data_IF_823906325466
#
_entry.id   IF_823906325466
#
_cell.length_a   1.000
_cell.length_b   1.000
_cell.length_c   1.000
_cell.angle_alpha   90.00
_cell.angle_beta   90.00
_cell.angle_gamma   90.00
#
_symmetry.space_group_name_H-M   'P 1'
#
loop_
_entity.id
_entity.type
_entity.pdbx_description
1 polymer ?
#
# COMPACT_ATOMS: atom_id res chain seq x y z
N UNK A 1 -12.27 -14.30 -9.21
CA UNK A 1 -13.55 -15.54 -9.07
C UNK A 1 -14.92 -14.36 -9.10
N UNK A 2 -15.98 -14.75 -9.12
CA UNK A 2 -17.16 -14.18 -9.48
C UNK A 2 -17.57 -13.29 -8.27
N UNK A 3 -16.98 -13.50 -6.63
CA UNK A 3 -17.23 -12.75 -5.66
C UNK A 3 -16.36 -11.66 -5.29
N UNK A 4 -15.60 -11.37 -6.45
CA UNK A 4 -14.16 -10.46 -6.18
C UNK A 4 -15.11 -9.55 -7.03
N UNK A 5 -16.25 -9.61 -7.69
CA UNK A 5 -16.65 -8.24 -8.37
C UNK A 5 -18.15 -7.26 -7.31
N UNK A 6 -18.10 -7.97 -6.12
CA UNK A 6 -18.90 -6.72 -5.01
C UNK A 6 -18.08 -6.82 -4.07
N UNK A 7 -16.53 -6.98 -4.35
CA UNK A 7 -16.11 -7.02 -2.87
C UNK A 7 -15.35 -5.68 -2.29
N UNK A 8 -15.44 -4.88 -1.39
CA UNK A 8 -14.86 -3.46 -1.21
C UNK A 8 -13.02 -3.88 -1.00
N UNK A 9 -12.40 -2.70 -0.66
CA UNK A 9 -10.67 -2.45 -0.22
C UNK A 9 -10.67 -3.63 1.22
N UNK A 10 -11.58 -3.59 1.65
CA UNK A 10 -11.25 -4.49 3.33
C UNK A 10 -11.86 -5.37 3.21
N UNK A 11 -12.85 -6.33 2.21
CA UNK A 11 -12.91 -7.15 2.06
C UNK A 11 -12.03 -7.79 1.32
N UNK A 12 -11.25 -7.76 -0.03
CA UNK A 12 -10.36 -8.27 -0.85
C UNK A 12 -9.16 -8.12 0.06
N UNK A 13 -8.40 -7.21 1.03
CA UNK A 13 -7.21 -7.58 1.59
C UNK A 13 -6.90 -8.46 2.36
N UNK A 14 -7.72 -9.11 2.66
CA UNK A 14 -7.36 -10.28 4.11
C UNK A 14 -7.55 -11.84 3.48
N UNK A 15 -8.45 -11.86 1.72
CA UNK A 15 -8.15 -12.64 1.36
C UNK A 15 -6.76 -13.90 1.20
N UNK A 16 -5.63 -13.16 0.35
CA UNK A 16 -4.51 -13.80 0.61
C UNK A 16 -3.62 -14.48 1.55
N UNK A 17 -4.63 -13.76 3.50
CA UNK A 17 -3.77 -14.13 3.80
C UNK A 17 -4.59 -15.72 4.30
N UNK A 18 -5.60 -16.23 4.03
CA UNK A 18 -6.08 -17.36 3.83
C UNK A 18 -5.69 -18.48 3.35
N UNK A 19 -4.56 -18.35 2.15
CA UNK A 19 -4.04 -19.57 1.44
C UNK A 19 -4.16 -20.10 0.52
N UNK A 20 -5.92 -19.56 0.05
CA UNK A 20 -6.88 -19.76 -1.22
C UNK A 20 -6.30 -19.12 -1.93
N UNK A 21 -5.66 -18.16 -2.53
CA UNK A 21 -5.23 -17.18 -3.53
C UNK A 21 -3.64 -17.47 -3.80
N UNK A 22 -3.72 -17.98 -4.73
CA UNK A 22 -2.10 -18.15 -5.71
C UNK A 22 -1.86 -16.70 -5.93
N UNK A 23 -2.25 -15.55 -6.26
CA UNK A 23 -1.99 -13.68 -6.96
C UNK A 23 -3.10 -13.07 -6.88
N UNK A 24 -2.34 -12.08 -6.39
CA UNK A 24 -3.67 -11.12 -6.02
C UNK A 24 -3.07 -9.65 -6.95
N UNK A 25 -3.23 -9.02 -7.86
CA UNK A 25 -3.03 -7.38 -7.74
C UNK A 25 -3.97 -6.48 -7.04
N UNK A 26 -2.81 -6.42 -6.47
CA UNK A 26 -3.21 -4.56 -4.96
C UNK A 26 -2.78 -3.36 -4.91
N UNK A 27 -2.77 -2.97 -4.22
CA UNK A 27 -1.84 -1.80 -3.61
C UNK A 27 -1.09 -2.68 -2.68
N UNK A 28 0.54 -2.30 -3.29
CA UNK A 28 1.43 -3.23 -2.43
C UNK A 28 1.86 -1.93 -1.09
N UNK A 29 0.74 -0.42 -0.62
CA UNK A 29 1.23 -0.44 0.56
C UNK A 29 -0.42 -1.18 1.64
N UNK A 30 -0.82 -1.48 0.73
CA UNK A 30 -1.93 -2.26 1.71
C UNK A 30 -1.47 -3.51 2.34
N UNK A 31 -0.11 -4.12 2.34
CA UNK A 31 0.51 -4.75 2.60
C UNK A 31 0.35 -4.60 4.28
N UNK A 32 0.10 -5.10 5.26
CA UNK A 32 0.03 -5.30 6.15
C UNK A 32 -0.14 -6.37 7.41
N UNK A 33 0.09 -6.07 8.96
CA UNK A 33 0.93 -6.79 9.88
C UNK A 33 -0.12 -8.55 9.49
N UNK A 34 -1.54 -8.21 9.09
CA UNK A 34 -2.28 -9.58 9.31
C UNK A 34 -2.01 -10.61 7.85
N UNK A 35 -1.34 -9.86 7.50
CA UNK A 35 -0.57 -10.77 5.91
C UNK A 35 0.79 -11.91 6.60
N UNK A 36 1.42 -11.40 7.46
CA UNK A 36 2.35 -11.66 8.07
C UNK A 36 2.42 -12.78 9.34
N UNK A 37 1.15 -12.26 10.16
CA UNK A 37 1.13 -12.94 11.45
C UNK A 37 1.16 -14.77 11.60
N UNK A 38 1.85 -14.94 12.95
CA UNK A 38 2.31 -16.22 13.21
C UNK A 38 0.89 -17.04 12.73
N UNK A 39 1.40 -18.61 12.37
CA UNK A 39 -0.28 -19.60 12.33
C UNK A 39 -0.46 -19.27 10.94
N UNK A 40 -0.64 -18.38 10.13
CA UNK A 40 -1.70 -18.41 8.59
C UNK A 40 -0.81 -19.59 7.94
N UNK A 41 -1.57 -20.01 7.09
CA UNK A 41 -1.63 -21.12 6.36
C UNK A 41 -0.75 -20.10 4.90
N UNK A 42 -0.10 -18.86 4.89
CA UNK A 42 0.74 -18.92 4.11
C UNK A 42 2.11 -18.06 5.02
N UNK A 43 2.37 -18.78 5.84
CA UNK A 43 3.96 -18.65 6.92
C UNK A 43 4.34 -19.70 6.35
N UNK A 44 5.51 -20.17 6.97
CA UNK A 44 6.39 -21.21 6.82
C UNK A 44 6.25 -21.13 8.14
N UNK A 45 7.03 -22.52 9.07
CA UNK A 45 7.61 -22.59 10.50
C UNK A 45 8.85 -21.67 10.78
N UNK A 46 9.26 -21.38 10.06
CA UNK A 46 10.67 -20.67 10.71
C UNK A 46 10.15 -18.76 10.44
N UNK A 47 8.63 -18.42 10.21
CA UNK A 47 8.11 -16.98 10.40
C UNK A 47 8.49 -16.48 8.74
N UNK A 48 8.94 -17.15 8.01
CA UNK A 48 9.13 -16.47 6.76
C UNK A 48 7.41 -16.08 5.88
N UNK A 49 7.20 -15.85 5.05
CA UNK A 49 5.72 -15.94 4.27
C UNK A 49 6.37 -16.74 2.86
N UNK A 50 5.40 -17.30 2.19
CA UNK A 50 5.08 -18.45 1.34
C UNK A 50 5.26 -17.73 -0.24
N UNK A 51 4.56 -16.32 0.53
CA UNK A 51 4.16 -15.28 -0.88
C UNK A 51 5.44 -14.22 -0.90
N UNK A 52 5.36 -13.76 -2.14
CA UNK A 52 6.65 -12.67 -2.19
C UNK A 52 5.83 -11.38 -2.63
N UNK A 53 6.26 -9.82 -3.01
CA UNK A 53 5.90 -8.76 -3.76
C UNK A 53 6.62 -9.20 -4.77
N UNK A 54 6.08 -8.83 -6.58
CA UNK A 54 6.65 -8.61 -7.37
C UNK A 54 5.73 -7.70 -8.14
N UNK A 55 6.46 -6.95 -9.12
CA UNK A 55 5.90 -5.51 -9.87
C UNK A 55 4.84 -5.91 -10.54
N UNK A 56 3.79 -5.20 -11.01
CA UNK A 56 2.84 -5.91 -11.75
C UNK A 56 3.01 -6.03 -13.24
N UNK A 57 2.13 -6.99 -13.72
CA UNK A 57 2.56 -7.75 -14.74
C UNK A 57 2.57 -6.92 -16.17
N UNK A 58 3.13 -6.87 -16.98
CA UNK A 58 2.83 -6.14 -17.84
C UNK A 58 2.51 -6.90 -19.49
N UNK A 59 2.00 -6.33 -20.31
CA UNK A 59 1.84 -7.04 -21.96
C UNK A 59 2.91 -6.83 -22.74
N UNK A 60 2.41 -7.30 -24.13
CA UNK A 60 3.58 -7.54 -24.98
C UNK A 60 3.84 -5.42 -25.42
N UNK A 61 3.05 -4.67 -25.22
CA UNK A 61 3.23 -3.20 -26.07
C UNK A 61 3.87 -2.59 -24.41
N UNK A 62 3.96 -3.35 -23.64
CA UNK A 62 4.92 -2.53 -22.88
C UNK A 62 6.63 -1.60 -23.10
N UNK A 63 6.68 -0.73 -22.25
CA UNK A 63 8.07 -0.34 -23.10
C UNK A 63 8.57 0.03 -22.13
N UNK A 64 10.30 -0.41 -22.07
CA UNK A 64 11.20 -0.51 -20.61
C UNK A 64 11.21 0.64 -20.23
N UNK A 65 11.44 0.61 -19.17
CA UNK A 65 11.20 1.90 -18.01
C UNK A 65 9.51 2.76 -17.85
N UNK A 66 8.80 2.00 -18.26
CA UNK A 66 7.07 2.54 -17.95
C UNK A 66 6.67 1.76 -16.65
N UNK A 67 6.49 2.43 -16.04
CA UNK A 67 6.10 1.65 -14.62
C UNK A 67 4.74 1.84 -14.01
N UNK A 68 4.12 0.87 -14.27
CA UNK A 68 2.84 0.76 -14.07
C UNK A 68 2.19 0.34 -12.25
N UNK A 69 1.41 1.31 -12.00
CA UNK A 69 1.34 1.21 -10.00
C UNK A 69 0.45 1.89 -9.66
N UNK A 70 -0.01 1.48 -8.07
CA UNK A 70 -0.95 2.31 -7.92
C UNK A 70 -0.06 2.34 -6.22
N UNK A 71 0.17 3.76 -5.99
CA UNK A 71 0.66 4.44 -4.66
C UNK A 71 -0.72 4.89 -4.71
N UNK A 72 -1.12 4.29 -3.23
CA UNK A 72 -2.41 5.66 -2.45
C UNK A 72 -1.38 6.93 -1.20
N UNK A 73 -1.61 7.24 -1.70
CA UNK A 73 -1.11 9.04 -0.19
C UNK A 73 -2.00 9.63 -0.20
N UNK A 74 -2.86 9.29 1.24
CA UNK A 74 -3.38 10.49 1.78
C UNK A 74 -2.40 11.64 2.14
N UNK A 75 -3.08 12.99 2.68
CA UNK A 75 -2.91 14.23 3.17
C UNK A 75 -3.20 14.49 3.95
N UNK A 76 -2.73 14.72 4.87
CA UNK A 76 -3.48 15.73 5.98
C UNK A 76 -3.74 17.64 5.49
N UNK A 77 -5.18 17.60 5.69
CA UNK A 77 -5.42 19.17 5.01
C UNK A 77 -5.97 19.79 6.34
N UNK A 78 -6.23 21.17 6.34
CA UNK A 78 -6.39 22.18 7.37
C UNK A 78 -7.62 22.83 6.30
N UNK A 79 -8.23 23.13 6.88
CA UNK A 79 -9.77 23.76 6.28
C UNK A 79 -9.34 24.59 6.48
N UNK A 80 -9.58 25.89 5.67
CA UNK A 80 -9.38 27.76 5.80
C UNK A 80 -10.28 28.38 6.80
N UNK A 81 -11.31 27.83 7.35
CA UNK A 81 -12.46 27.98 8.20
C UNK A 81 -11.77 27.66 10.03
N UNK A 82 -10.73 26.84 9.84
CA UNK A 82 -10.46 26.30 10.83
C UNK A 82 -10.35 27.35 12.28
N UNK A 83 -10.81 27.48 13.29
CA UNK A 83 -10.13 28.62 14.03
C UNK A 83 -8.83 27.91 14.31
N UNK A 84 -8.28 29.49 14.46
CA UNK A 84 -6.54 29.29 15.07
C UNK A 84 -5.79 28.64 15.80
N UNK A 85 -6.75 28.30 17.17
CA UNK A 85 -6.19 27.66 18.07
C UNK A 85 -6.04 26.01 17.94
N UNK A 86 -7.38 25.36 17.09
CA UNK A 86 -7.36 24.22 16.51
C UNK A 86 -6.66 24.07 15.73
N UNK A 87 -6.14 24.71 14.47
CA UNK A 87 -5.30 24.63 13.38
C UNK A 87 -3.93 24.35 13.84
N UNK A 88 -3.50 25.25 15.17
CA UNK A 88 -2.58 24.99 15.66
C UNK A 88 -2.19 23.63 16.32
N UNK A 89 -3.22 22.90 17.22
CA UNK A 89 -3.27 21.65 17.74
C UNK A 89 -2.93 20.32 16.34
N UNK A 90 -3.74 20.72 15.45
CA UNK A 90 -3.96 19.69 14.39
C UNK A 90 -2.71 20.02 13.74
N UNK A 91 -2.07 20.56 13.41
CA UNK A 91 -0.68 20.90 13.23
C UNK A 91 0.52 20.07 13.76
N UNK A 92 0.45 20.32 14.92
CA UNK A 92 1.26 19.97 15.64
C UNK A 92 1.34 18.27 15.88
N UNK A 93 -0.14 17.65 15.90
CA UNK A 93 -0.53 16.30 15.81
C UNK A 93 -0.01 15.76 14.33
N UNK A 94 -0.40 16.35 13.17
CA UNK A 94 0.22 16.33 12.15
C UNK A 94 1.68 16.00 11.54
N UNK A 95 2.36 17.06 12.50
CA UNK A 95 3.74 16.47 12.45
C UNK A 95 3.90 15.73 13.70
N UNK A 96 3.70 15.44 13.82
CA UNK A 96 3.66 14.20 15.58
C UNK A 96 3.32 12.81 14.33
N UNK A 97 2.36 12.58 14.31
CA UNK A 97 1.95 11.63 13.30
C UNK A 97 2.75 11.43 11.74
N UNK A 98 3.41 12.40 11.28
CA UNK A 98 4.30 12.07 10.45
C UNK A 98 5.42 12.25 10.56
N UNK A 99 5.88 12.22 11.68
CA UNK A 99 7.62 12.29 11.99
C UNK A 99 8.72 10.82 11.56
N UNK A 100 9.34 11.64 11.32
CA UNK A 100 10.43 9.90 11.07
C UNK A 100 10.34 8.78 12.14
N UNK A 101 10.02 9.39 13.26
CA UNK A 101 10.18 8.31 14.87
C UNK A 101 8.80 7.64 14.65
N UNK A 102 7.40 7.68 14.66
CA UNK A 102 6.43 7.58 14.53
C UNK A 102 6.18 6.77 13.01
N UNK A 103 7.12 7.26 12.10
CA UNK A 103 6.33 6.45 10.44
C UNK A 103 7.05 5.48 10.95
N UNK A 104 8.52 5.14 11.23
CA UNK A 104 8.97 3.60 11.56
C UNK A 104 7.81 2.69 12.59
N UNK A 105 7.91 3.32 13.83
CA UNK A 105 6.93 2.71 14.45
C UNK A 105 5.77 1.85 13.64
N UNK A 106 5.07 2.81 13.28
CA UNK A 106 3.93 2.67 12.69
C UNK A 106 3.94 1.39 11.30
N UNK A 107 5.43 1.03 10.97
CA UNK A 107 5.63 -0.63 10.01
C UNK A 107 5.61 -1.68 10.91
N UNK A 108 6.06 -1.25 12.55
CA UNK A 108 6.20 -2.08 13.24
C UNK A 108 4.97 -3.07 13.34
N UNK A 109 3.66 -2.01 13.69
CA UNK A 109 2.43 -2.52 14.04
C UNK A 109 1.85 -2.57 12.85
N UNK A 110 2.35 -2.56 11.69
CA UNK A 110 1.97 -3.35 9.97
C UNK A 110 1.25 -1.99 9.63
N UNK A 111 1.22 -0.71 9.92
CA UNK A 111 1.02 0.32 9.34
C UNK A 111 1.79 0.46 8.09
N UNK A 112 1.66 1.35 6.99
CA UNK A 112 1.96 1.21 5.90
C UNK A 112 3.23 3.10 6.70
N UNK A 113 4.38 3.16 5.55
CA UNK A 113 4.91 3.97 5.90
C UNK A 113 5.42 4.60 4.99
N UNK A 114 5.83 6.10 4.79
CA UNK A 114 5.59 7.11 3.33
C UNK A 114 7.37 7.76 3.05
N UNK A 115 7.89 7.44 4.12
CA UNK A 115 9.17 8.24 4.05
C UNK A 115 10.28 7.13 3.74
N UNK A 116 11.01 7.95 2.35
CA UNK A 116 12.32 6.74 2.18
C UNK A 116 12.89 6.84 3.59
N UNK A 117 13.24 7.73 4.63
CA UNK A 117 14.27 7.81 5.61
C UNK A 117 13.99 6.14 6.81
N UNK A 118 12.28 6.25 6.43
CA UNK A 118 11.75 4.76 7.08
C UNK A 118 12.33 3.46 6.05
N UNK A 119 11.83 3.45 4.95
CA UNK A 119 12.55 2.22 3.97
C UNK A 119 13.97 2.24 4.11
N UNK A 120 14.82 3.09 4.50
CA UNK A 120 16.32 3.02 5.14
C UNK A 120 16.82 2.72 5.87
N UNK A 121 15.84 2.77 6.82
CA UNK A 121 15.91 2.29 8.54
C UNK A 121 16.55 0.62 8.81
N UNK A 122 17.58 0.59 9.78
CA UNK A 122 18.34 -0.91 10.15
C UNK A 122 17.10 -2.01 10.34
N UNK A 123 16.05 -1.67 11.24
CA UNK A 123 14.83 -2.38 11.82
C UNK A 123 13.88 -3.10 10.83
N UNK A 124 14.18 -2.25 9.48
CA UNK A 124 13.45 -3.10 8.42
C UNK A 124 14.55 -3.71 7.73
N UNK A 125 15.68 -3.62 7.67
CA UNK A 125 16.55 -4.41 7.25
C UNK A 125 17.04 -5.83 7.95
N UNK A 126 16.97 -5.85 9.22
CA UNK A 126 16.83 -6.80 10.02
C UNK A 126 15.29 -7.73 10.04
N UNK A 127 14.86 -6.99 9.04
CA UNK A 127 13.22 -7.76 9.30
C UNK A 127 12.98 -8.85 7.75
N UNK A 128 13.43 -7.65 6.87
CA UNK A 128 13.37 -8.37 5.57
C UNK A 128 12.97 -9.83 5.43
N UNK A 129 14.11 -10.75 5.47
CA UNK A 129 13.39 -11.85 5.54
C UNK A 129 11.69 -12.08 5.64
N UNK A 130 11.37 -12.13 6.99
CA UNK A 130 9.86 -12.25 7.30
C UNK A 130 8.85 -11.13 6.38
N UNK A 131 9.34 -10.59 5.59
CA UNK A 131 8.28 -9.39 5.13
C UNK A 131 8.42 -9.47 3.24
N UNK A 132 8.16 -10.95 3.06
CA UNK A 132 8.02 -11.61 1.91
C UNK A 132 8.26 -10.23 0.38
N UNK A 133 9.49 -10.02 1.01
CA UNK A 133 10.09 -8.95 -0.53
C UNK A 133 9.54 -7.68 -0.71
N UNK A 134 8.73 -7.21 0.84
CA UNK A 134 8.54 -5.94 0.47
C UNK A 134 10.01 -4.96 0.76
N UNK A 135 10.68 -5.22 1.73
CA UNK A 135 12.13 -4.01 1.45
C UNK A 135 12.19 -3.64 0.24
N UNK A 136 12.92 -5.15 -0.08
CA UNK A 136 13.43 -5.38 -1.87
C UNK A 136 13.19 -4.19 -2.40
N UNK A 137 11.55 -4.63 -2.40
CA UNK A 137 10.21 -3.96 -3.99
C UNK A 137 10.68 -2.49 -3.10
N UNK A 138 10.91 -2.13 -2.00
CA UNK A 138 10.62 -0.39 -1.76
C UNK A 138 12.04 -0.32 -2.30
N UNK A 139 13.18 -0.90 -1.97
CA UNK A 139 14.37 -0.36 -2.55
C UNK A 139 15.04 -0.50 -3.89
N UNK A 140 14.02 -1.20 -4.49
CA UNK A 140 14.02 -1.64 -5.89
C UNK A 140 14.54 -0.40 -6.79
N UNK A 141 14.82 0.09 -7.91
CA UNK A 141 13.91 0.69 -9.27
C UNK A 141 13.30 0.44 -9.89
N UNK A 142 13.18 -0.92 -9.99
CA UNK A 142 11.54 -1.44 -10.45
C UNK A 142 10.50 -1.15 -9.38
N UNK A 143 10.52 -0.57 -8.64
CA UNK A 143 9.27 0.33 -7.43
C UNK A 143 8.76 0.76 -8.43
N UNK A 144 7.73 1.12 -8.59
CA UNK A 144 6.69 1.79 -9.64
C UNK A 144 6.73 3.62 -8.99
N UNK A 145 6.96 4.08 -9.59
CA UNK A 145 6.79 5.65 -9.29
C UNK A 145 5.22 5.79 -9.27
N UNK A 146 4.76 6.96 -8.12
CA UNK A 146 3.23 7.22 -8.30
C UNK A 146 2.74 7.91 -9.87
N UNK A 147 1.60 7.39 -9.91
CA UNK A 147 1.19 8.13 -11.11
C UNK A 147 -0.24 8.61 -11.01
N UNK A 148 -0.15 9.68 -11.26
CA UNK A 148 -1.70 10.29 -10.77
C UNK A 148 -2.79 9.61 -11.35
N UNK A 149 -3.91 9.28 -10.82
CA UNK A 149 -4.85 8.89 -11.40
C UNK A 149 -6.29 9.63 -10.79
N UNK A 150 -7.18 9.96 -11.81
CA UNK A 150 -8.26 10.59 -11.35
C UNK A 150 -8.47 12.05 -11.21
N UNK A 151 -7.17 12.43 -10.89
CA UNK A 151 -7.25 14.45 -10.20
C UNK A 151 -7.39 15.13 -11.59
N UNK A 152 -6.60 14.34 -12.57
CA UNK A 152 -6.28 15.40 -13.83
C UNK A 152 -7.61 14.91 -14.90
N UNK A 153 -8.30 13.91 -14.81
CA UNK A 153 -9.26 13.82 -15.81
C UNK A 153 -10.67 13.96 -15.55
N UNK A 154 -11.25 15.36 -16.22
CA UNK A 154 -12.65 16.12 -15.91
C UNK A 154 -13.75 14.83 -15.83
N UNK A 155 -14.14 14.92 -14.93
CA UNK A 155 -15.43 13.69 -14.79
C UNK A 155 -14.80 12.20 -14.15
N UNK A 156 -13.90 12.21 -13.72
CA UNK A 156 -13.60 11.40 -13.06
C UNK A 156 -14.00 9.90 -12.67
N UNK A 157 -15.13 10.67 -11.26
CA UNK A 157 -16.11 10.13 -10.80
C UNK A 157 -17.14 9.55 -11.90
N UNK A 158 -17.55 10.38 -12.91
CA UNK A 158 -18.71 9.55 -13.61
C UNK A 158 -17.56 8.92 -14.89
N UNK A 159 -16.74 9.02 -15.15
CA UNK A 159 -15.98 7.53 -15.68
C UNK A 159 -15.39 6.68 -15.37
N UNK A 160 -15.39 7.00 -13.91
CA UNK A 160 -15.07 5.18 -12.99
C UNK A 160 -16.10 4.62 -12.70
N UNK A 161 -17.67 5.41 -12.50
CA UNK A 161 -18.73 5.08 -12.74
C UNK A 161 -18.88 3.71 -13.44
N UNK A 162 -18.93 4.62 -14.84
CA UNK A 162 -18.87 4.10 -16.43
C UNK A 162 -18.50 2.66 -16.33
N UNK A 163 -17.28 2.70 -15.89
CA UNK A 163 -16.37 1.44 -15.79
C UNK A 163 -16.81 0.28 -14.98
N UNK A 164 -16.72 0.97 -13.95
CA UNK A 164 -17.20 0.16 -12.79
C UNK A 164 -18.70 -0.73 -13.47
N UNK A 165 -19.78 -0.46 -14.21
CA UNK A 165 -21.24 -0.55 -14.65
C UNK A 165 -20.97 -1.36 -16.30
N UNK A 166 -19.72 -1.44 -16.66
CA UNK A 166 -19.43 -2.26 -17.66
C UNK A 166 -18.54 -3.09 -18.08
N UNK A 167 -17.55 -3.33 -16.81
CA UNK A 167 -15.94 -4.37 -16.92
C UNK A 167 -16.83 -5.80 -15.83
N UNK A 168 -17.36 -5.26 -14.81
CA UNK A 168 -17.96 -5.94 -13.44
C UNK A 168 -18.74 -7.39 -14.49
#
# INVERSE_FOLDING_TARGET
PPAAAGMTFSEAGPIPAQGNVAQQMFWYTAFTAASIEPDLPVMNEDGTPKWRMAPSPHGAYWTEGTKIGYQDVGSWTLMKSTPVDRAQAAWLYAQFVTSKTVDVKKSHVGLTFIRESSIQHESFTERASKLGGLIEFYRSPARVQWSPTGTNVPDYPKLAQLWWQNIG
#
